data_IF_476852944525
#
_entry.id   IF_476852944525
#
_cell.length_a   1.000
_cell.length_b   1.000
_cell.length_c   1.000
_cell.angle_alpha   90.00
_cell.angle_beta   90.00
_cell.angle_gamma   90.00
#
_symmetry.space_group_name_H-M   'P 1'
#
loop_
_entity.id
_entity.type
_entity.pdbx_description
1 polymer ?
#
# COMPACT_ATOMS: atom_id res chain seq x y z
N UNK A 1 19.33 -4.41 -9.99
CA UNK A 1 18.15 -5.42 -9.96
C UNK A 1 17.57 -3.64 -9.55
N UNK A 2 17.60 -2.97 -8.44
CA UNK A 2 16.79 -1.93 -8.10
C UNK A 2 16.95 -0.91 -8.96
N UNK A 3 17.91 -0.32 -8.97
CA UNK A 3 18.44 0.54 -9.94
C UNK A 3 18.65 0.51 -11.63
N UNK A 4 18.13 -0.73 -11.87
CA UNK A 4 17.28 -1.50 -13.25
C UNK A 4 15.91 -1.32 -12.92
N UNK A 5 15.64 -0.83 -12.15
CA UNK A 5 13.75 -0.95 -12.01
C UNK A 5 13.41 -2.05 -12.39
N UNK A 6 13.88 -3.23 -12.12
CA UNK A 6 13.28 -4.60 -12.75
C UNK A 6 13.07 -5.63 -11.22
N UNK A 7 12.20 -4.67 -10.43
CA UNK A 7 11.89 -5.19 -9.54
C UNK A 7 10.23 -4.56 -8.93
N UNK A 8 9.62 -5.59 -8.89
CA UNK A 8 8.11 -5.59 -9.07
C UNK A 8 7.52 -6.87 -7.95
N UNK A 9 6.01 -7.03 -7.51
CA UNK A 9 5.68 -7.82 -6.89
C UNK A 9 6.26 -8.32 -5.06
N UNK A 10 6.45 -7.39 -4.55
CA UNK A 10 7.19 -7.07 -3.47
C UNK A 10 6.26 -6.98 -2.30
N UNK A 11 6.27 -7.32 -1.34
CA UNK A 11 5.22 -7.02 0.12
C UNK A 11 6.65 -6.69 1.45
N UNK A 12 6.36 -5.91 1.65
CA UNK A 12 6.75 -5.24 3.29
C UNK A 12 5.84 -5.15 4.49
N UNK A 13 6.04 -5.28 5.40
CA UNK A 13 5.54 -5.76 6.87
C UNK A 13 6.48 -4.71 7.59
N UNK A 14 5.85 -3.45 8.17
CA UNK A 14 6.07 -2.47 9.40
C UNK A 14 5.92 -3.09 10.35
N UNK A 15 6.51 -3.38 11.49
CA UNK A 15 5.97 -4.01 13.27
C UNK A 15 6.69 -3.46 14.00
N UNK A 16 5.41 -3.16 15.21
CA UNK A 16 6.10 -2.10 16.13
C UNK A 16 4.90 -1.64 16.85
N UNK A 17 5.12 -1.28 18.21
CA UNK A 17 4.39 -0.54 19.01
C UNK A 17 3.33 0.49 18.36
N UNK A 18 2.15 0.63 19.15
CA UNK A 18 1.19 2.11 18.74
C UNK A 18 2.27 3.38 18.78
N UNK A 19 1.66 4.34 17.84
CA UNK A 19 2.86 5.60 17.86
C UNK A 19 3.96 5.34 17.53
N UNK A 20 4.63 4.50 16.92
CA UNK A 20 5.72 4.31 16.56
C UNK A 20 5.91 4.50 14.80
N UNK A 21 5.44 5.42 14.27
CA UNK A 21 5.36 6.48 12.97
C UNK A 21 5.23 5.27 11.54
N UNK A 22 4.78 3.97 11.81
CA UNK A 22 4.66 3.35 10.94
C UNK A 22 3.82 3.91 9.92
N UNK A 23 2.70 4.44 9.71
CA UNK A 23 1.91 5.42 8.79
C UNK A 23 2.38 6.40 8.20
N UNK A 24 2.76 6.63 9.27
CA UNK A 24 3.54 8.11 8.97
C UNK A 24 4.71 8.14 7.56
N UNK A 25 5.25 6.95 8.40
CA UNK A 25 6.64 6.58 7.55
C UNK A 25 5.84 6.54 5.96
N UNK A 26 5.30 5.53 5.87
CA UNK A 26 4.25 4.99 4.81
C UNK A 26 3.64 6.70 3.77
N UNK A 27 3.20 7.28 4.19
CA UNK A 27 2.60 8.49 3.75
C UNK A 27 4.26 9.57 3.51
N UNK A 28 5.03 9.46 4.25
CA UNK A 28 6.42 10.20 4.07
C UNK A 28 7.41 9.59 2.81
N UNK A 29 7.08 8.51 2.79
CA UNK A 29 8.06 7.84 1.41
C UNK A 29 6.86 8.11 0.58
N UNK A 30 5.59 7.98 0.40
CA UNK A 30 4.59 8.66 -1.01
C UNK A 30 4.42 10.00 -1.36
N UNK A 31 4.71 10.67 -0.44
CA UNK A 31 5.34 12.48 -0.69
C UNK A 31 6.60 12.22 -0.89
N UNK A 32 7.38 11.58 -1.05
CA UNK A 32 9.29 11.98 -1.37
C UNK A 32 8.51 11.48 -2.79
N UNK A 33 8.09 10.12 -3.35
CA UNK A 33 7.82 9.77 -4.73
C UNK A 33 7.42 10.98 -5.50
N UNK A 34 6.45 12.00 -4.94
CA UNK A 34 6.18 12.97 -5.74
C UNK A 34 4.68 11.87 -6.71
N UNK A 35 3.97 12.94 -7.37
CA UNK A 35 2.68 13.06 -7.62
C UNK A 35 2.78 12.18 -9.22
N UNK A 36 3.89 11.31 -9.70
CA UNK A 36 3.96 10.75 -10.95
C UNK A 36 4.00 9.19 -10.29
N UNK A 37 3.70 8.69 -9.37
CA UNK A 37 4.03 7.35 -8.75
C UNK A 37 3.00 7.16 -7.31
N UNK A 38 1.67 6.46 -8.35
CA UNK A 38 0.27 6.29 -7.29
C UNK A 38 0.75 5.65 -6.34
N UNK A 39 -0.03 6.38 -4.84
CA UNK A 39 -0.25 5.62 -3.48
C UNK A 39 -1.36 5.76 -3.72
N UNK A 40 -1.77 4.18 -3.52
CA UNK A 40 -2.97 3.89 -2.49
C UNK A 40 -3.56 3.38 -1.16
N UNK A 41 -3.16 4.28 -0.22
CA UNK A 41 -3.77 3.46 1.14
C UNK A 41 -4.88 2.88 1.32
N UNK A 42 -4.82 1.96 1.78
CA UNK A 42 -6.52 1.07 2.19
C UNK A 42 -6.60 0.36 3.58
N UNK A 43 -7.71 0.53 4.38
CA UNK A 43 -7.95 0.11 5.34
C UNK A 43 -8.06 -1.58 5.59
N UNK A 44 -7.96 -2.43 6.05
CA UNK A 44 -8.17 -3.61 6.07
C UNK A 44 -9.60 -4.16 6.40
N UNK A 45 -10.52 -3.03 6.57
CA UNK A 45 -11.79 -3.46 7.07
C UNK A 45 -12.15 -2.79 5.80
N UNK A 46 -12.09 -2.25 4.92
CA UNK A 46 -12.77 -2.27 3.22
C UNK A 46 -12.69 -3.02 2.23
N UNK A 47 -12.02 -4.05 2.62
CA UNK A 47 -12.09 -5.23 2.07
C UNK A 47 -13.46 -5.74 1.69
N UNK A 48 -13.78 -5.75 3.12
CA UNK A 48 -15.34 -6.38 3.50
C UNK A 48 -16.59 -5.85 2.84
N UNK A 49 -16.96 -6.13 1.91
CA UNK A 49 -18.54 -5.50 1.10
C UNK A 49 -19.91 -6.44 1.32
N UNK A 50 -20.69 -6.10 1.48
CA UNK A 50 -21.89 -6.67 1.21
C UNK A 50 -22.29 -7.00 -0.48
N UNK A 51 -21.82 -5.82 -1.46
CA UNK A 51 -22.64 -5.98 -3.11
C UNK A 51 -21.19 -6.85 -3.50
N UNK A 52 -19.63 -6.55 -3.02
CA UNK A 52 -18.43 -6.94 -4.03
C UNK A 52 -17.83 -7.96 -2.88
N UNK A 53 -17.55 -8.79 -4.06
CA UNK A 53 -16.48 -10.42 -3.59
C UNK A 53 -15.38 -9.21 -3.12
N UNK A 54 -14.73 -9.99 -2.05
CA UNK A 54 -13.56 -9.38 -1.22
C UNK A 54 -12.40 -9.45 -1.99
N UNK A 55 -12.27 -10.36 -2.80
CA UNK A 55 -11.09 -10.77 -4.18
C UNK A 55 -11.20 -9.72 -4.93
N UNK A 56 -12.74 -9.71 -5.53
CA UNK A 56 -12.38 -8.20 -6.66
C UNK A 56 -12.39 -6.81 -6.25
N UNK A 57 -12.70 -6.70 -4.50
CA UNK A 57 -12.07 -5.51 -4.06
C UNK A 57 -10.75 -5.17 -4.00
N UNK A 58 -10.07 -6.21 -3.60
CA UNK A 58 -8.37 -6.43 -3.69
C UNK A 58 -7.67 -6.16 -4.96
N UNK A 59 -8.37 -6.99 -5.99
CA UNK A 59 -8.14 -6.77 -7.73
C UNK A 59 -7.77 -5.00 -7.88
N UNK A 60 -9.30 -4.68 -7.84
CA UNK A 60 -9.34 -3.18 -8.00
C UNK A 60 -7.97 -2.31 -7.52
N UNK A 61 -7.97 -2.90 -6.34
CA UNK A 61 -6.74 -2.12 -5.66
C UNK A 61 -5.40 -2.09 -5.73
N UNK A 62 -5.12 -3.47 -6.12
CA UNK A 62 -3.80 -3.29 -7.22
C UNK A 62 -3.33 -2.96 -8.47
N UNK A 63 -4.43 -2.26 -8.98
CA UNK A 63 -4.10 -1.31 -9.65
C UNK A 63 -3.63 -0.04 -10.08
#
# INVERSE_FOLDING_TARGET
MIRQKKMAGKALLMVGPPGTGKTALALGISQELGSKVPFCPMVGSEVYSSKVKKTEVLMENFR
#
